data_IF_090283621440
#
_entry.id   IF_090283621440
#
_cell.length_a   1.000
_cell.length_b   1.000
_cell.length_c   1.000
_cell.angle_alpha   90.00
_cell.angle_beta   90.00
_cell.angle_gamma   90.00
#
_symmetry.space_group_name_H-M   'P 1'
#
loop_
_entity.id
_entity.type
_entity.pdbx_description
1 polymer ?
#
# COMPACT_ATOMS: atom_id res chain seq x y z
N UNK A 1 11.66 -3.03 10.77
CA UNK A 1 11.96 -1.36 10.28
C UNK A 1 10.35 -1.26 10.12
N UNK A 2 9.79 -1.55 8.74
CA UNK A 2 8.47 -1.39 8.22
C UNK A 2 7.74 -2.43 9.41
N UNK A 3 7.61 -3.43 10.45
CA UNK A 3 6.62 -3.74 10.92
C UNK A 3 6.95 -3.68 12.75
N UNK A 4 8.22 -2.80 13.11
CA UNK A 4 8.66 -2.68 14.30
C UNK A 4 8.00 -1.87 15.58
N UNK A 5 7.32 -2.56 16.24
CA UNK A 5 6.34 -2.18 17.11
C UNK A 5 7.40 -0.82 17.97
N UNK A 6 8.73 -0.59 18.33
CA UNK A 6 8.96 0.25 18.71
C UNK A 6 9.28 1.63 17.87
N UNK A 7 8.93 1.47 16.62
CA UNK A 7 8.61 3.17 15.48
C UNK A 7 7.16 2.85 15.19
N UNK A 8 6.86 1.68 14.92
CA UNK A 8 4.92 1.93 14.52
C UNK A 8 3.89 1.18 15.41
N UNK A 9 3.05 1.76 16.47
CA UNK A 9 1.76 0.94 16.99
C UNK A 9 1.47 0.39 16.50
N UNK A 10 0.94 -0.79 16.56
CA UNK A 10 0.00 -2.14 15.85
C UNK A 10 0.80 -1.84 14.48
N UNK A 11 1.65 -2.06 14.13
CA UNK A 11 2.35 -2.63 13.23
C UNK A 11 2.20 -3.54 11.98
N UNK A 12 1.23 -3.90 12.51
CA UNK A 12 0.54 -5.06 11.64
C UNK A 12 -1.16 -4.89 10.42
N UNK A 13 -1.67 -3.76 10.82
CA UNK A 13 -2.46 -3.54 11.05
C UNK A 13 -2.21 -1.56 10.05
N UNK A 14 -3.30 -2.33 8.53
CA UNK A 14 -3.59 -0.76 7.90
C UNK A 14 -3.94 0.61 8.42
N UNK A 15 -3.20 0.74 9.10
CA UNK A 15 -3.55 2.60 9.15
C UNK A 15 -3.31 3.67 8.91
N UNK A 16 -3.30 3.90 7.08
CA UNK A 16 -2.82 5.70 7.03
C UNK A 16 -2.98 6.60 7.52
N UNK A 17 -3.82 6.87 8.32
CA UNK A 17 -4.13 8.25 9.42
C UNK A 17 -3.20 8.03 10.12
N UNK A 18 -2.05 7.12 10.53
CA UNK A 18 -1.20 6.94 11.14
C UNK A 18 0.30 8.26 10.71
N UNK A 19 0.07 8.60 10.06
CA UNK A 19 1.28 9.64 9.32
C UNK A 19 0.42 11.01 9.53
N UNK A 20 -0.66 10.87 8.85
CA UNK A 20 -1.38 12.96 8.96
C UNK A 20 -1.73 12.68 10.71
N UNK A 21 -1.58 12.14 11.74
CA UNK A 21 -1.52 12.19 12.69
C UNK A 21 -0.03 12.78 13.76
N UNK A 22 0.93 12.33 12.91
CA UNK A 22 2.27 12.83 13.31
C UNK A 22 2.50 14.17 12.98
N UNK A 23 3.34 14.78 13.84
CA UNK A 23 4.36 16.12 14.09
C UNK A 23 4.96 15.93 12.44
N UNK A 24 5.31 17.14 11.90
CA UNK A 24 5.98 17.19 10.31
C UNK A 24 7.44 16.60 10.36
N UNK A 25 8.18 16.54 12.15
CA UNK A 25 9.30 15.88 12.15
C UNK A 25 9.52 14.93 12.62
N UNK A 26 8.24 13.82 13.13
CA UNK A 26 7.96 12.90 13.48
C UNK A 26 7.76 12.06 12.02
N UNK A 27 6.96 12.46 11.65
CA UNK A 27 6.90 12.04 10.05
C UNK A 27 7.80 12.01 9.28
N UNK A 28 8.68 12.87 8.87
CA UNK A 28 9.76 12.51 8.25
C UNK A 28 10.93 11.48 8.89
N UNK A 29 11.37 11.16 9.86
CA UNK A 29 11.84 10.38 10.57
C UNK A 29 11.45 9.47 10.54
N UNK A 30 9.98 8.88 10.44
CA UNK A 30 9.31 7.37 10.43
C UNK A 30 9.22 7.26 9.06
N UNK A 31 9.18 8.21 7.88
CA UNK A 31 8.77 7.76 6.66
C UNK A 31 9.72 6.46 6.45
N UNK A 32 8.65 5.58 5.72
CA UNK A 32 9.06 4.21 5.03
C UNK A 32 9.92 4.60 3.68
N UNK A 33 9.93 5.46 3.34
CA UNK A 33 10.79 5.92 1.93
C UNK A 33 12.25 6.10 2.36
N UNK A 34 12.51 5.67 3.26
CA UNK A 34 14.16 5.77 4.01
C UNK A 34 14.55 4.52 3.98
N UNK A 35 13.73 3.40 4.24
CA UNK A 35 14.49 1.92 4.01
C UNK A 35 13.91 1.07 3.14
N UNK A 36 12.41 1.53 2.68
CA UNK A 36 12.69 0.72 2.21
C UNK A 36 12.72 0.15 0.75
N UNK A 37 13.30 1.47 0.10
CA UNK A 37 14.07 1.07 -1.04
C UNK A 37 15.53 0.83 -0.84
N UNK A 38 16.56 0.28 0.11
CA UNK A 38 17.09 -0.10 1.24
C UNK A 38 18.45 1.09 1.33
N UNK A 39 19.50 0.79 1.34
CA UNK A 39 20.51 1.88 2.14
C UNK A 39 22.01 1.65 1.54
N UNK A 40 22.24 3.35 1.63
CA UNK A 40 23.96 3.56 1.23
C UNK A 40 24.11 3.02 -0.43
N UNK A 41 25.46 2.29 -0.72
CA UNK A 41 25.84 2.49 -1.72
C UNK A 41 24.81 1.43 -3.30
N UNK A 42 23.87 0.66 -2.66
CA UNK A 42 22.91 -0.41 -3.43
C UNK A 42 21.74 0.23 -2.80
N UNK A 43 21.06 1.34 -2.55
CA UNK A 43 20.40 1.84 -2.32
C UNK A 43 19.44 1.70 -3.63
N UNK A 44 18.39 1.56 -3.85
CA UNK A 44 17.54 1.47 -5.03
C UNK A 44 17.87 2.55 -5.90
N UNK A 45 18.33 3.10 -7.10
CA UNK A 45 18.39 4.08 -7.90
C UNK A 45 17.52 3.91 -8.33
N UNK A 46 16.28 3.45 -8.67
CA UNK A 46 15.08 3.83 -9.65
C UNK A 46 14.03 4.45 -8.01
N UNK A 47 14.49 4.20 -7.22
CA UNK A 47 13.34 4.84 -5.72
C UNK A 47 12.44 6.11 -6.09
N UNK A 48 13.57 7.16 -6.84
CA UNK A 48 12.34 8.48 -7.30
C UNK A 48 11.37 8.23 -8.49
N UNK A 49 11.73 7.21 -9.61
CA UNK A 49 10.97 7.11 -10.32
C UNK A 49 9.76 6.11 -9.99
N UNK A 50 9.92 5.08 -9.02
CA UNK A 50 9.11 3.88 -8.23
C UNK A 50 7.65 4.39 -7.59
N UNK A 51 8.26 5.51 -6.85
CA UNK A 51 7.47 6.52 -5.87
C UNK A 51 6.72 7.41 -6.56
N UNK A 52 7.03 8.07 -7.85
CA UNK A 52 5.91 8.76 -8.74
C UNK A 52 5.24 7.78 -9.26
N UNK A 53 5.83 7.40 -9.72
CA UNK A 53 4.68 6.27 -10.84
C UNK A 53 3.94 5.82 -10.19
N UNK A 54 4.34 5.05 -9.05
CA UNK A 54 2.66 4.52 -7.89
C UNK A 54 1.78 5.27 -7.39
N UNK A 55 2.59 6.65 -7.23
CA UNK A 55 1.59 7.97 -6.47
C UNK A 55 0.73 7.92 -8.52
N UNK A 56 1.16 8.41 -9.62
CA UNK A 56 0.40 8.62 -10.90
C UNK A 56 -0.47 7.33 -11.07
N UNK A 57 -0.28 5.99 -11.05
CA UNK A 57 -0.73 5.21 -11.15
C UNK A 57 -1.83 5.05 -10.33
N UNK A 58 -1.83 5.40 -9.13
CA UNK A 58 -2.91 5.27 -8.10
C UNK A 58 -4.04 6.05 -8.05
N UNK A 59 -3.31 7.99 -8.47
CA UNK A 59 -4.38 8.82 -8.97
C UNK A 59 -5.56 8.53 -10.01
N UNK A 60 -4.58 8.32 -11.52
CA UNK A 60 -5.09 7.56 -12.55
C UNK A 60 -6.05 6.74 -12.44
N UNK A 61 -6.13 5.82 -12.02
CA UNK A 61 -6.65 4.06 -11.49
C UNK A 61 -8.14 5.10 -10.21
N UNK A 62 -7.91 5.62 -9.27
CA UNK A 62 -8.91 6.01 -8.48
C UNK A 62 -9.96 7.03 -9.35
N UNK A 63 -9.11 8.20 -10.00
CA UNK A 63 -9.71 9.42 -10.86
C UNK A 63 -10.76 8.57 -12.03
N UNK A 64 -10.45 7.28 -12.81
CA UNK A 64 -11.04 6.71 -13.49
C UNK A 64 -11.84 5.64 -13.92
N UNK A 65 -11.70 4.56 -12.66
CA UNK A 65 -12.26 3.53 -12.05
C UNK A 65 -13.24 3.64 -10.71
N UNK A 66 -13.97 3.35 -10.85
CA UNK A 66 -15.09 2.75 -9.24
C UNK A 66 -14.48 1.64 -9.18
N UNK A 67 -13.68 0.93 -7.97
CA UNK A 67 -13.06 -0.04 -7.42
C UNK A 67 -14.25 -0.79 -6.01
N UNK A 68 -14.53 -1.95 -6.56
CA UNK A 68 -15.79 -1.92 -5.39
C UNK A 68 -15.06 -3.42 -4.88
N UNK A 69 -16.15 -4.14 -3.61
CA UNK A 69 -15.95 -5.70 -4.00
C UNK A 69 -16.61 -6.30 -4.83
N UNK A 70 -16.30 -7.71 -5.11
CA UNK A 70 -17.15 -8.31 -5.67
C UNK A 70 -18.36 -8.69 -5.08
N UNK A 71 -19.88 -9.45 -6.11
CA UNK A 71 -20.68 -10.22 -4.87
C UNK A 71 -21.09 -11.46 -5.43
N UNK A 72 -21.37 -12.28 -4.66
CA UNK A 72 -21.73 -13.69 -5.24
C UNK A 72 -22.87 -13.59 -5.48
N UNK A 73 -23.37 -15.03 -5.89
CA UNK A 73 -24.66 -15.18 -6.57
C UNK A 73 -25.52 -14.94 -5.87
N UNK A 74 -25.56 -14.77 -4.68
CA UNK A 74 -27.01 -14.22 -3.94
C UNK A 74 -26.45 -12.96 -3.57
N UNK A 75 -25.63 -11.78 -4.59
CA UNK A 75 -25.31 -10.71 -4.11
C UNK A 75 -24.71 -9.93 -2.87
N UNK A 76 -24.33 -10.84 -2.04
CA UNK A 76 -23.52 -10.71 -0.74
C UNK A 76 -22.02 -9.78 -1.54
N UNK A 77 -21.51 -9.52 -0.13
CA UNK A 77 -20.11 -8.76 -0.95
C UNK A 77 -18.75 -9.65 -0.02
N UNK A 78 -18.48 -10.11 -1.36
CA UNK A 78 -17.14 -10.77 -1.06
C UNK A 78 -15.97 -10.13 -0.80
N UNK A 79 -15.34 -10.02 0.32
CA UNK A 79 -14.29 -9.31 1.24
C UNK A 79 -13.15 -9.96 0.73
N UNK A 80 -12.29 -9.31 0.29
CA UNK A 80 -11.00 -10.21 -0.05
C UNK A 80 -9.82 -10.54 1.50
N UNK A 81 -9.86 -11.77 1.45
CA UNK A 81 -8.71 -11.87 2.61
C UNK A 81 -7.14 -11.21 1.61
N UNK A 82 -6.65 -10.55 2.97
CA UNK A 82 -5.37 -9.90 2.80
C UNK A 82 -3.89 -10.99 2.70
N UNK A 83 -4.16 -12.24 1.83
CA UNK A 83 -3.19 -12.81 1.69
C UNK A 83 -2.21 -13.01 1.08
N UNK A 84 -1.15 -12.68 1.44
CA UNK A 84 0.43 -12.45 0.32
C UNK A 84 1.00 -13.41 0.40
N UNK A 85 1.57 -13.59 -0.60
CA UNK A 85 3.05 -14.83 -1.01
C UNK A 85 4.27 -14.43 0.17
N UNK A 86 4.69 -15.51 0.70
CA UNK A 86 5.86 -15.45 1.39
C UNK A 86 7.34 -15.94 0.38
N UNK A 87 7.96 -14.75 0.33
CA UNK A 87 9.06 -15.11 -0.75
C UNK A 87 10.19 -13.80 -0.60
N UNK A 88 11.00 -14.02 -1.46
CA UNK A 88 11.86 -12.30 -2.00
C UNK A 88 10.87 -11.53 -2.17
N UNK A 89 9.77 -11.43 -3.15
CA UNK A 89 9.10 -10.58 -3.19
C UNK A 89 7.38 -11.31 -3.04
N UNK A 90 6.77 -10.54 -2.17
CA UNK A 90 5.54 -10.51 -1.29
C UNK A 90 4.42 -9.80 -2.50
N UNK A 91 3.35 -10.43 -3.12
CA UNK A 91 2.85 -9.94 -4.04
C UNK A 91 1.07 -10.55 -3.41
N UNK A 92 -0.03 -10.41 -3.47
CA UNK A 92 -1.09 -10.42 -2.97
C UNK A 92 -1.61 -12.19 -3.88
N UNK A 93 -2.00 -12.51 -3.53
CA UNK A 93 -2.76 -14.36 -3.77
C UNK A 93 -4.22 -13.53 -4.65
N UNK A 94 -4.56 -14.46 -5.89
CA UNK A 94 -5.87 -13.95 -6.80
C UNK A 94 -6.66 -13.87 -6.07
N UNK A 95 -7.70 -12.94 -5.88
CA UNK A 95 -8.77 -12.15 -5.35
C UNK A 95 -9.63 -11.51 -6.18
N UNK A 96 -10.49 -11.48 -6.06
CA UNK A 96 -11.95 -11.06 -7.28
C UNK A 96 -12.08 -9.55 -6.72
N UNK A 97 -12.30 -9.07 -7.44
CA UNK A 97 -13.07 -7.49 -7.46
C UNK A 97 -13.42 -6.87 -8.57
N UNK A 98 -14.39 -6.00 -8.50
CA UNK A 98 -15.30 -5.67 -9.35
C UNK A 98 -14.83 -3.74 -9.77
N UNK A 99 -14.17 -4.18 -10.73
CA UNK A 99 -13.70 -2.83 -11.35
C UNK A 99 -14.70 -1.87 -12.63
N UNK A 100 -15.08 -1.09 -12.32
CA UNK A 100 -15.70 -0.10 -13.59
C UNK A 100 -15.46 1.03 -13.88
N UNK A 101 -15.36 1.30 -15.26
CA UNK A 101 -15.37 2.66 -15.45
C UNK A 101 -15.94 3.99 -14.59
N UNK A 102 -15.63 5.01 -14.18
CA UNK A 102 -16.19 5.90 -13.30
C UNK A 102 -17.45 7.05 -14.25
N UNK A 103 -18.34 7.47 -14.19
CA UNK A 103 -18.98 8.18 -14.91
C UNK A 103 -18.42 9.89 -14.75
#
# INVERSE_FOLDING_TARGET
MARDPTIYTDPKTFRPERFMEMDPEEAELKDPRQFVFGFGRRVCPGRNFADANVWLAIACITAVFDIRKSRDADGAEITPEAYFSSGFVSHPHAFVCDILPRP
#
